data_IF_958790062063
#
_entry.id   IF_958790062063
#
_cell.length_a   1.000
_cell.length_b   1.000
_cell.length_c   1.000
_cell.angle_alpha   90.00
_cell.angle_beta   90.00
_cell.angle_gamma   90.00
#
_symmetry.space_group_name_H-M   'P 1'
#
loop_
_entity.id
_entity.type
_entity.pdbx_description
1 polymer ?
#
# COMPACT_ATOMS: atom_id res chain seq x y z
N UNK A 1 -4.03 9.10 2.11
CA UNK A 1 -2.65 8.91 2.52
C UNK A 1 -2.34 7.63 3.73
N UNK A 2 -3.42 7.83 4.89
CA UNK A 2 -3.56 7.05 5.70
C UNK A 2 -3.62 5.79 5.34
N UNK A 3 -4.47 5.62 4.65
CA UNK A 3 -4.84 3.98 4.19
C UNK A 3 -3.97 3.25 3.22
N UNK A 4 -3.09 4.65 2.60
CA UNK A 4 -1.64 3.47 1.65
C UNK A 4 -1.16 2.80 2.58
N UNK A 5 -0.43 4.11 3.67
CA UNK A 5 0.44 3.68 4.65
C UNK A 5 0.03 2.48 5.50
N UNK A 6 -1.60 2.51 5.84
CA UNK A 6 -2.06 0.87 6.80
C UNK A 6 -1.70 -0.40 5.57
N UNK A 7 -2.04 -0.18 4.31
CA UNK A 7 -2.12 -1.01 3.32
C UNK A 7 -0.69 -1.79 3.14
N UNK A 8 0.42 -0.56 2.67
CA UNK A 8 2.01 -1.17 3.20
C UNK A 8 2.32 -2.11 4.26
N UNK A 9 1.87 -1.30 5.86
CA UNK A 9 1.86 -2.29 7.00
C UNK A 9 1.32 -3.27 7.04
N UNK A 10 0.42 -3.64 6.85
CA UNK A 10 -0.38 -5.54 5.90
C UNK A 10 0.29 -5.97 5.27
N UNK A 11 1.03 -5.85 4.22
CA UNK A 11 2.18 -6.40 3.16
C UNK A 11 3.00 -6.69 4.25
N UNK A 12 3.63 -5.68 4.04
CA UNK A 12 4.94 -5.62 5.66
C UNK A 12 4.60 -7.03 6.54
N UNK A 13 3.39 -6.85 7.46
CA UNK A 13 3.03 -7.93 8.17
C UNK A 13 3.12 -9.74 8.18
N UNK A 14 2.60 -9.36 6.59
CA UNK A 14 2.48 -10.87 5.63
C UNK A 14 4.24 -11.06 5.42
N UNK A 15 4.73 -10.61 4.60
CA UNK A 15 6.41 -10.79 4.53
C UNK A 15 7.02 -11.43 4.87
N UNK A 16 6.81 -11.09 6.78
CA UNK A 16 7.34 -11.31 7.66
C UNK A 16 6.69 -12.55 8.04
N UNK A 17 5.06 -12.82 8.11
CA UNK A 17 4.87 -14.03 8.91
C UNK A 17 4.62 -15.26 7.68
N UNK A 18 5.27 -15.13 6.46
CA UNK A 18 5.30 -15.67 5.47
C UNK A 18 7.03 -16.25 5.61
N UNK A 19 7.79 -15.49 6.28
CA UNK A 19 9.05 -15.47 6.46
C UNK A 19 10.03 -15.03 4.89
N UNK A 20 9.47 -14.13 4.10
CA UNK A 20 10.16 -14.04 3.05
C UNK A 20 11.05 -12.59 3.22
N UNK A 21 10.81 -12.02 4.67
CA UNK A 21 11.66 -11.04 4.65
C UNK A 21 11.77 -11.48 6.25
N UNK A 22 13.02 -11.49 6.69
CA UNK A 22 13.36 -12.13 8.30
C UNK A 22 14.65 -10.75 9.01
N UNK A 23 14.62 -11.00 10.02
CA UNK A 23 15.12 -10.23 10.85
C UNK A 23 15.04 -8.41 10.99
N UNK A 24 13.64 -8.25 10.00
CA UNK A 24 13.56 -6.38 9.79
C UNK A 24 12.16 -5.97 10.44
N UNK A 25 11.94 -5.68 11.63
CA UNK A 25 10.62 -4.93 11.64
C UNK A 25 9.70 -4.45 10.68
N UNK A 26 8.11 -4.72 10.65
CA UNK A 26 7.44 -4.44 9.94
C UNK A 26 7.48 -2.83 9.63
N UNK A 27 7.70 -1.86 10.66
CA UNK A 27 8.06 -0.46 10.32
C UNK A 27 9.08 -0.26 9.41
N UNK A 28 10.70 -0.92 9.39
CA UNK A 28 11.52 -1.02 8.64
C UNK A 28 11.30 -1.31 7.60
N UNK A 29 10.26 -2.78 7.16
CA UNK A 29 9.98 -2.68 5.76
C UNK A 29 9.30 -1.45 4.97
N UNK A 30 8.57 -0.76 5.74
CA UNK A 30 7.95 0.42 5.08
C UNK A 30 8.45 1.22 4.96
N UNK A 31 9.26 1.86 5.78
CA UNK A 31 10.23 3.05 6.36
C UNK A 31 11.15 2.94 4.61
N UNK A 32 12.04 1.36 4.03
CA UNK A 32 12.70 1.39 3.26
C UNK A 32 11.79 0.80 2.02
N UNK A 33 10.79 1.22 1.67
CA UNK A 33 9.85 0.56 0.89
C UNK A 33 10.12 -0.58 -0.02
N UNK A 34 10.16 -1.56 0.98
CA UNK A 34 10.59 -3.10 0.97
C UNK A 34 9.03 -3.38 0.25
N UNK A 35 8.27 -3.19 0.80
CA UNK A 35 6.45 -3.26 0.23
C UNK A 35 6.31 -3.24 -0.77
N UNK A 36 7.04 -1.93 -1.38
CA UNK A 36 6.70 -1.22 -2.44
C UNK A 36 6.97 -2.22 -4.08
N UNK A 37 7.69 -3.51 -4.22
CA UNK A 37 7.67 -4.45 -5.17
C UNK A 37 6.39 -5.32 -4.87
N UNK A 38 6.38 -5.35 -4.35
CA UNK A 38 4.28 -6.62 -3.26
C UNK A 38 3.19 -5.67 -3.41
N UNK A 39 3.13 -4.32 -3.71
CA UNK A 39 1.98 -3.57 -4.22
C UNK A 39 3.02 -2.45 -5.45
N UNK A 40 2.70 -3.11 -6.29
CA UNK A 40 3.45 -2.27 -7.62
C UNK A 40 2.31 -0.92 -7.88
N UNK A 41 1.09 -0.31 -7.54
CA UNK A 41 -0.17 0.09 -7.69
C UNK A 41 -0.48 0.44 -6.40
N UNK A 42 -1.41 1.74 -6.62
CA UNK A 42 -2.30 2.42 -5.50
C UNK A 42 -3.62 1.58 -5.10
N UNK A 43 -3.94 2.06 -4.11
CA UNK A 43 -4.97 1.73 -2.85
C UNK A 43 -5.95 0.73 -3.87
N UNK A 44 -6.42 1.97 -4.64
CA UNK A 44 -7.10 2.11 -5.72
C UNK A 44 -7.68 3.18 -6.38
N UNK A 45 -9.17 3.20 -6.87
CA UNK A 45 -9.57 5.12 -7.50
C UNK A 45 -10.77 4.62 -7.37
N UNK A 46 -11.39 6.03 -6.87
CA UNK A 46 -13.19 6.27 -6.92
C UNK A 46 -13.94 5.69 -8.34
N UNK A 47 -14.90 4.90 -7.98
CA UNK A 47 -15.54 4.17 -9.17
C UNK A 47 -16.98 5.43 -9.31
N UNK A 48 -17.32 5.60 -10.86
CA UNK A 48 -18.87 5.92 -10.95
C UNK A 48 -18.92 6.12 -12.49
N UNK A 49 -19.18 7.38 -13.26
CA UNK A 49 -19.04 7.12 -14.26
C UNK A 49 -18.17 6.00 -15.85
N UNK A 50 -16.68 6.53 -15.38
CA UNK A 50 -15.45 6.19 -15.59
C UNK A 50 -14.77 4.96 -14.89
N UNK A 51 -14.46 4.07 -14.89
CA UNK A 51 -14.03 3.02 -14.30
C UNK A 51 -12.55 3.67 -13.42
N UNK A 52 -11.74 4.84 -14.03
CA UNK A 52 -11.27 5.68 -13.06
C UNK A 52 -11.45 6.76 -12.92
N UNK A 53 -12.85 7.34 -12.28
CA UNK A 53 -13.58 8.34 -11.57
C UNK A 53 -12.76 9.47 -11.66
N UNK A 54 -13.09 10.47 -12.84
CA UNK A 54 -11.83 11.83 -12.83
C UNK A 54 -12.28 12.78 -11.03
N UNK A 55 -13.84 12.74 -10.76
CA UNK A 55 -14.50 13.44 -9.80
C UNK A 55 -13.22 13.43 -8.25
N UNK A 56 -12.54 12.14 -8.19
CA UNK A 56 -11.41 12.31 -6.90
C UNK A 56 -10.32 12.71 -6.94
N UNK A 57 -10.75 13.86 -8.30
CA UNK A 57 -9.62 15.28 -7.82
C UNK A 57 -9.81 16.20 -7.67
N UNK A 58 -11.51 16.65 -7.42
CA UNK A 58 -12.33 17.87 -7.33
C UNK A 58 -12.32 18.04 -5.88
N UNK A 59 -12.13 17.18 -5.07
CA UNK A 59 -12.41 17.47 -3.94
C UNK A 59 -10.79 18.25 -2.71
N UNK A 60 -10.74 19.25 -3.21
CA UNK A 60 -9.53 20.11 -2.23
C UNK A 60 -10.22 20.31 -1.31
#
# INVERSE_FOLDING_TARGET
>A
MDYHIQFHQRIAKLLRKHQIVKDMSEEAMVENDLTGPFMPHGIGHPLGLQVHDVAGFMQG
#
